data_IF_641423011823
#
_entry.id   IF_641423011823
#
_cell.length_a   1.000
_cell.length_b   1.000
_cell.length_c   1.000
_cell.angle_alpha   90.00
_cell.angle_beta   90.00
_cell.angle_gamma   90.00
#
_symmetry.space_group_name_H-M   'P 1'
#
loop_
_entity.id
_entity.type
_entity.pdbx_description
1 polymer ?
#
# COMPACT_ATOMS: atom_id res chain seq x y z
N UNK A 1 -13.12 33.31 -19.12
CA UNK A 1 -14.25 31.91 -19.35
C UNK A 1 -13.39 31.02 -19.29
N UNK A 2 -13.23 29.60 -18.70
CA UNK A 2 -13.18 28.70 -18.61
C UNK A 2 -13.06 28.00 -16.94
N UNK A 3 -13.86 27.65 -16.78
CA UNK A 3 -14.18 26.87 -14.86
C UNK A 3 -13.38 25.93 -15.14
N UNK A 4 -12.44 25.14 -14.39
CA UNK A 4 -11.85 24.66 -13.84
C UNK A 4 -12.46 23.73 -12.20
N UNK A 5 -13.65 23.51 -11.48
CA UNK A 5 -13.91 23.21 -10.63
C UNK A 5 -13.39 22.22 -10.72
N UNK A 6 -12.30 22.28 -9.13
CA UNK A 6 -12.02 21.11 -8.94
C UNK A 6 -12.41 21.01 -7.49
N UNK A 7 -13.37 19.70 -7.32
CA UNK A 7 -14.16 19.14 -6.25
C UNK A 7 -12.70 18.81 -5.02
N UNK A 8 -13.22 19.35 -3.80
CA UNK A 8 -12.74 19.00 -2.65
C UNK A 8 -12.77 17.63 -1.96
N UNK A 9 -11.70 16.72 -2.08
CA UNK A 9 -12.33 15.06 -1.65
C UNK A 9 -13.01 15.43 -0.26
N UNK A 10 -14.52 14.69 0.10
CA UNK A 10 -15.19 14.58 1.09
C UNK A 10 -14.31 13.69 2.24
N UNK A 11 -14.11 14.02 3.37
CA UNK A 11 -13.73 13.21 4.22
C UNK A 11 -15.05 12.72 4.87
N UNK A 12 -15.36 11.56 4.21
CA UNK A 12 -16.45 10.55 4.85
C UNK A 12 -15.89 9.78 6.36
N UNK A 13 -16.66 10.88 7.26
CA UNK A 13 -16.96 10.50 8.46
C UNK A 13 -18.37 9.50 8.38
N UNK A 14 -18.23 7.90 8.36
CA UNK A 14 -18.97 7.48 9.05
C UNK A 14 -18.62 6.10 9.87
N UNK A 15 -18.99 5.98 10.97
CA UNK A 15 -19.29 5.22 12.20
C UNK A 15 -20.47 4.71 11.76
N UNK A 16 -20.01 3.23 12.05
CA UNK A 16 -21.33 2.33 11.84
C UNK A 16 -22.05 1.94 10.43
N UNK A 17 -21.41 0.68 9.94
CA UNK A 17 -22.14 -0.18 9.14
C UNK A 17 -21.67 -1.66 9.00
N UNK A 18 -21.81 -2.62 10.01
CA UNK A 18 -21.68 -3.77 10.06
C UNK A 18 -22.60 -4.35 8.27
N UNK A 19 -21.89 -4.68 7.52
CA UNK A 19 -22.74 -6.20 6.86
C UNK A 19 -21.51 -6.60 5.92
N UNK A 20 -21.67 -7.73 6.24
CA UNK A 20 -20.57 -9.30 5.49
C UNK A 20 -21.33 -9.16 3.99
N UNK A 21 -20.59 -9.43 3.13
CA UNK A 21 -20.69 -9.75 1.80
C UNK A 21 -19.61 -11.30 1.89
N UNK A 22 -20.48 -11.97 2.27
CA UNK A 22 -20.13 -13.11 1.39
C UNK A 22 -20.40 -13.76 0.14
N UNK A 23 -18.96 -13.66 -0.22
CA UNK A 23 -18.86 -13.53 -1.83
C UNK A 23 -18.20 -15.57 -2.08
N UNK A 24 -19.32 -16.36 -2.27
CA UNK A 24 -18.89 -17.58 -2.75
C UNK A 24 -18.73 -17.85 -4.29
N UNK A 25 -17.36 -18.05 -4.13
CA UNK A 25 -16.77 -18.46 -5.47
C UNK A 25 -17.14 -20.53 -5.43
N UNK A 26 -17.96 -20.60 -7.01
CA UNK A 26 -18.20 -21.72 -7.19
C UNK A 26 -17.30 -22.64 -8.22
N UNK A 27 -15.96 -23.16 -7.49
CA UNK A 27 -15.17 -24.11 -7.90
C UNK A 27 -15.46 -25.38 -8.31
N UNK A 28 -16.25 -25.72 -9.61
CA UNK A 28 -16.29 -26.80 -10.54
C UNK A 28 -14.77 -27.50 -10.26
N UNK A 29 -15.31 -28.80 -9.42
CA UNK A 29 -14.60 -30.08 -9.32
C UNK A 29 -14.99 -31.05 -10.83
N UNK A 30 -13.83 -30.73 -11.47
CA UNK A 30 -13.92 -32.50 -12.77
C UNK A 30 -12.52 -32.45 -12.44
N UNK A 31 -12.53 -33.83 -11.74
CA UNK A 31 -11.84 -35.02 -11.42
C UNK A 31 -10.79 -35.33 -13.12
N UNK A 32 -9.62 -35.79 -13.11
CA UNK A 32 -9.62 -36.85 -13.20
C UNK A 32 -8.30 -37.50 -12.57
N UNK A 33 -7.97 -38.45 -11.82
CA UNK A 33 -7.06 -39.29 -11.50
C UNK A 33 -7.32 -40.76 -12.13
N UNK A 34 -6.40 -41.14 -13.03
CA UNK A 34 -6.24 -42.51 -12.87
C UNK A 34 -4.50 -43.17 -13.46
N UNK A 35 -4.01 -43.77 -12.75
CA UNK A 35 -2.22 -44.05 -12.88
C UNK A 35 -2.66 -44.88 -13.97
N UNK A 36 -1.13 -45.44 -14.26
CA UNK A 36 -1.31 -46.55 -14.88
C UNK A 36 0.61 -47.18 -14.25
N UNK A 37 0.50 -48.23 -13.45
CA UNK A 37 1.45 -49.32 -13.06
C UNK A 37 1.35 -50.47 -14.00
N UNK A 38 2.76 -50.83 -14.18
CA UNK A 38 3.31 -51.90 -14.69
C UNK A 38 3.35 -53.25 -14.07
N UNK A 39 3.31 -54.25 -14.58
CA UNK A 39 3.76 -55.47 -14.50
C UNK A 39 3.92 -56.66 -15.66
N UNK A 40 5.17 -56.84 -16.01
CA UNK A 40 6.07 -57.72 -16.39
C UNK A 40 5.92 -59.11 -16.60
N UNK A 41 6.61 -59.27 -17.50
CA UNK A 41 6.61 -61.04 -18.61
C UNK A 41 6.25 -62.55 -17.90
N UNK A 42 5.77 -63.09 -18.82
CA UNK A 42 6.80 -64.39 -19.19
C UNK A 42 6.29 -65.73 -19.98
N UNK A 43 7.24 -65.47 -21.16
CA UNK A 43 7.89 -66.70 -21.88
C UNK A 43 6.87 -67.90 -22.14
N UNK A 44 7.21 -68.15 -23.92
CA UNK A 44 7.81 -69.46 -24.29
C UNK A 44 6.77 -70.77 -25.34
N UNK A 45 6.93 -70.71 -26.36
CA UNK A 45 7.24 -71.81 -26.98
C UNK A 45 6.43 -72.57 -28.14
N UNK A 46 6.96 -72.96 -29.47
CA UNK A 46 5.84 -73.52 -30.53
C UNK A 46 5.64 -74.66 -29.92
N UNK A 47 5.84 -75.71 -31.17
CA UNK A 47 4.83 -75.27 -32.56
C UNK A 47 3.92 -76.63 -33.61
N UNK A 48 3.39 -76.00 -34.28
CA UNK A 48 2.89 -77.35 -35.13
C UNK A 48 1.52 -77.18 -36.60
N UNK A 49 1.81 -77.41 -37.67
CA UNK A 49 0.68 -77.50 -38.57
C UNK A 49 0.96 -77.36 -39.97
N UNK A 50 1.26 -77.50 -40.82
CA UNK A 50 1.39 -77.30 -41.93
C UNK A 50 -0.26 -77.30 -42.66
N UNK A 51 -0.51 -76.61 -43.62
CA UNK A 51 -1.30 -76.73 -44.92
C UNK A 51 -1.89 -75.87 -45.60
N UNK A 52 -1.75 -75.66 -46.98
CA UNK A 52 -3.05 -74.86 -47.83
C UNK A 52 -1.82 -73.60 -48.41
N UNK A 53 -1.92 -73.41 -49.66
CA UNK A 53 -1.47 -71.95 -50.31
C UNK A 53 -3.24 -72.09 -50.27
N UNK A 54 -3.55 -70.55 -50.32
CA UNK A 54 -4.42 -69.75 -51.20
C UNK A 54 -3.73 -68.73 -51.36
N UNK A 55 -3.99 -68.24 -52.91
CA UNK A 55 -2.91 -67.14 -53.81
C UNK A 55 -3.87 -66.19 -53.29
N UNK A 56 -4.11 -65.03 -52.32
CA UNK A 56 -4.33 -64.00 -51.85
C UNK A 56 -3.87 -62.95 -52.90
N UNK A 57 -5.05 -62.55 -53.74
CA UNK A 57 -4.55 -61.21 -54.16
C UNK A 57 -5.44 -60.48 -53.18
N UNK A 58 -4.24 -59.56 -53.04
CA UNK A 58 -4.25 -58.31 -52.33
C UNK A 58 -3.89 -57.04 -52.86
N UNK A 59 -4.43 -56.07 -52.92
CA UNK A 59 -4.72 -55.30 -53.57
C UNK A 59 -3.85 -53.95 -53.26
N UNK A 60 -3.37 -53.43 -54.63
CA UNK A 60 -2.30 -52.19 -53.90
C UNK A 60 -2.97 -51.07 -53.54
N UNK A 61 -2.94 -50.83 -52.33
CA UNK A 61 -3.66 -50.02 -51.14
C UNK A 61 -2.87 -48.94 -51.84
N UNK A 62 -2.78 -48.38 -52.69
CA UNK A 62 -2.24 -46.72 -52.65
C UNK A 62 -2.69 -45.83 -51.55
N UNK A 63 -1.82 -45.49 -50.45
CA UNK A 63 -1.97 -44.50 -48.93
C UNK A 63 -2.55 -43.36 -50.39
N UNK A 64 -3.37 -42.58 -49.90
CA UNK A 64 -3.76 -41.12 -50.04
C UNK A 64 -2.82 -40.65 -49.43
N UNK A 65 -1.57 -39.81 -50.27
CA UNK A 65 -0.88 -39.14 -50.03
C UNK A 65 -1.71 -38.41 -48.76
N UNK A 66 -1.26 -37.97 -47.27
CA UNK A 66 -2.06 -37.16 -46.34
C UNK A 66 -2.19 -35.91 -47.02
N UNK A 67 -2.72 -35.51 -47.63
CA UNK A 67 -2.64 -33.91 -47.70
C UNK A 67 -2.84 -33.30 -46.87
N UNK A 68 -1.36 -32.28 -46.56
CA UNK A 68 -1.05 -31.40 -45.61
C UNK A 68 -2.60 -30.44 -45.55
N UNK A 69 -3.02 -30.76 -44.78
CA UNK A 69 -4.43 -29.71 -44.04
C UNK A 69 -3.84 -28.44 -43.71
N UNK A 70 -3.13 -27.98 -44.43
CA UNK A 70 -2.65 -26.42 -44.45
C UNK A 70 -4.07 -25.96 -43.92
N UNK A 71 -3.93 -25.66 -42.59
CA UNK A 71 -5.26 -24.99 -42.18
C UNK A 71 -5.11 -23.69 -42.32
N UNK A 72 -5.82 -23.51 -43.56
CA UNK A 72 -6.56 -22.12 -43.94
C UNK A 72 -7.39 -21.31 -42.90
N UNK A 73 -6.61 -20.71 -41.97
CA UNK A 73 -7.24 -20.51 -40.98
C UNK A 73 -7.85 -19.24 -41.76
N UNK A 74 -9.10 -18.63 -41.84
CA UNK A 74 -10.15 -17.85 -42.68
C UNK A 74 -9.44 -16.34 -42.41
N UNK A 75 -8.68 -15.65 -43.03
CA UNK A 75 -8.01 -14.17 -42.99
C UNK A 75 -9.23 -13.25 -42.45
N UNK A 76 -10.43 -13.64 -42.12
CA UNK A 76 -10.92 -12.94 -41.19
C UNK A 76 -10.11 -13.27 -39.68
N UNK A 77 -10.02 -14.16 -39.27
CA UNK A 77 -10.15 -14.03 -37.63
C UNK A 77 -8.61 -13.62 -37.34
N UNK A 78 -7.66 -13.69 -38.10
CA UNK A 78 -6.06 -12.96 -37.83
C UNK A 78 -6.66 -11.75 -37.79
N UNK A 79 -7.64 -10.86 -38.99
CA UNK A 79 -7.73 -9.63 -38.37
C UNK A 79 -8.09 -9.29 -37.16
N UNK A 80 -8.76 -10.00 -37.01
CA UNK A 80 -9.91 -9.74 -35.76
C UNK A 80 -8.68 -9.72 -34.53
N UNK A 81 -7.80 -10.47 -34.38
CA UNK A 81 -6.30 -11.01 -33.46
C UNK A 81 -5.54 -10.04 -33.49
N UNK A 82 -5.15 -9.11 -34.69
CA UNK A 82 -4.36 -7.95 -34.47
C UNK A 82 -4.94 -6.89 -34.19
N UNK A 83 -6.32 -6.49 -35.11
CA UNK A 83 -6.96 -5.32 -33.87
C UNK A 83 -7.19 -5.45 -32.52
N UNK A 84 -7.86 -6.54 -32.26
CA UNK A 84 -7.58 -6.66 -30.55
C UNK A 84 -6.61 -6.86 -29.93
N UNK A 85 -4.78 -7.46 -30.19
CA UNK A 85 -3.68 -7.15 -30.16
C UNK A 85 -3.53 -5.74 -30.06
N UNK A 86 -3.68 -5.23 -31.18
CA UNK A 86 -2.95 -3.77 -30.90
C UNK A 86 -4.11 -2.72 -29.89
N UNK A 87 -5.17 -3.06 -30.05
CA UNK A 87 -5.56 -2.41 -28.75
C UNK A 87 -5.11 -2.55 -27.53
N UNK A 88 -5.16 -4.21 -26.84
CA UNK A 88 -4.46 -4.74 -25.76
C UNK A 88 -3.17 -3.39 -25.51
N UNK A 89 -2.20 -3.81 -26.62
CA UNK A 89 -0.82 -3.20 -26.55
C UNK A 89 -1.21 -1.48 -25.96
N UNK A 90 -2.22 -1.02 -26.96
CA UNK A 90 -1.77 0.40 -27.05
C UNK A 90 -2.64 0.56 -25.26
N UNK A 91 -3.78 -0.23 -24.78
CA UNK A 91 -3.82 0.06 -22.95
C UNK A 91 -2.79 -0.14 -22.26
N UNK A 92 -1.69 -1.56 -22.72
CA UNK A 92 -0.68 -2.13 -21.67
C UNK A 92 0.42 -0.71 -21.91
N UNK A 93 0.72 0.19 -23.16
CA UNK A 93 1.39 0.85 -23.46
C UNK A 93 1.11 2.40 -22.63
N UNK A 94 -0.43 2.29 -22.63
CA UNK A 94 -0.77 3.94 -21.83
C UNK A 94 -0.62 3.54 -20.17
N UNK A 95 -0.71 2.18 -20.16
CA UNK A 95 -0.48 2.31 -18.41
C UNK A 95 0.93 2.08 -18.17
N UNK A 96 1.76 1.92 -18.80
CA UNK A 96 2.97 1.44 -18.95
C UNK A 96 3.92 3.36 -18.97
N UNK A 97 3.29 3.93 -20.15
CA UNK A 97 3.96 5.52 -20.01
C UNK A 97 3.43 6.26 -18.61
N UNK A 98 1.83 5.30 -18.06
CA UNK A 98 1.29 6.74 -16.52
C UNK A 98 1.62 6.33 -15.24
N UNK A 99 2.59 5.04 -15.48
CA UNK A 99 3.80 4.89 -14.41
C UNK A 99 4.60 5.49 -14.20
N UNK A 100 4.45 6.00 -12.89
CA UNK A 100 5.62 6.89 -12.96
C UNK A 100 6.00 6.90 -11.49
N UNK A 101 7.72 6.49 -11.41
CA UNK A 101 8.49 5.79 -10.00
C UNK A 101 8.37 7.59 -9.68
N UNK A 102 8.88 7.54 -8.17
CA UNK A 102 9.58 8.23 -7.29
C UNK A 102 10.79 7.87 -7.38
N UNK A 103 12.06 8.92 -7.22
CA UNK A 103 13.34 8.52 -7.25
C UNK A 103 13.89 8.66 -5.96
N UNK A 104 12.99 9.59 -4.64
CA UNK A 104 13.33 9.90 -3.46
C UNK A 104 12.65 10.90 -3.37
N UNK A 105 13.05 11.54 -2.10
CA UNK A 105 12.61 13.19 -1.66
C UNK A 105 12.83 13.84 -1.64
N UNK A 106 12.05 14.96 -2.11
CA UNK A 106 12.24 16.40 -2.34
C UNK A 106 12.23 16.95 -1.19
N UNK A 107 13.82 16.89 0.06
CA UNK A 107 13.91 17.15 0.83
C UNK A 107 13.46 19.05 1.24
N UNK A 108 13.91 19.51 0.32
CA UNK A 108 13.61 20.85 0.17
C UNK A 108 12.67 21.47 0.53
N UNK A 109 11.40 20.99 -0.42
CA UNK A 109 10.27 21.22 -0.69
C UNK A 109 9.63 21.02 0.29
N UNK A 110 9.76 19.32 1.31
CA UNK A 110 9.29 18.85 2.07
C UNK A 110 9.20 19.68 3.41
N UNK A 111 11.00 20.13 3.82
CA UNK A 111 11.47 20.65 4.91
C UNK A 111 10.46 21.98 5.01
N UNK A 112 10.49 22.93 3.61
CA UNK A 112 9.73 24.15 3.97
C UNK A 112 8.25 23.87 4.62
N UNK A 113 7.60 23.12 3.54
CA UNK A 113 6.08 23.13 3.65
C UNK A 113 5.57 22.10 5.62
N UNK A 114 6.96 21.32 5.99
CA UNK A 114 6.68 20.75 7.17
C UNK A 114 6.93 22.41 8.33
N UNK A 115 7.93 22.60 7.78
CA UNK A 115 8.38 23.88 8.64
C UNK A 115 7.03 25.29 8.98
N UNK A 116 6.32 25.38 7.92
CA UNK A 116 5.22 26.20 7.72
C UNK A 116 3.76 25.58 8.02
N UNK A 117 3.44 24.66 7.98
CA UNK A 117 2.24 23.95 8.52
C UNK A 117 2.35 23.45 9.10
N UNK A 118 3.77 22.71 10.14
CA UNK A 118 3.35 21.65 11.60
C UNK A 118 3.87 22.44 12.37
N UNK A 119 3.12 23.04 13.69
CA UNK A 119 3.38 23.63 14.77
C UNK A 119 4.02 23.12 15.95
N UNK A 120 4.92 23.57 16.32
CA UNK A 120 5.81 23.24 17.56
C UNK A 120 6.51 21.66 17.80
N UNK A 121 6.94 21.47 16.29
CA UNK A 121 7.44 19.58 16.04
C UNK A 121 8.88 20.47 15.58
N UNK A 122 9.27 21.18 16.03
CA UNK A 122 10.89 21.21 15.12
C UNK A 122 11.69 20.24 15.34
N UNK A 123 12.16 19.91 16.08
CA UNK A 123 13.03 18.80 16.80
C UNK A 123 12.42 17.20 15.96
N UNK A 124 11.32 17.22 15.62
CA UNK A 124 10.66 15.96 14.75
C UNK A 124 10.57 16.22 13.85
N UNK A 125 10.37 17.34 12.80
CA UNK A 125 10.61 17.69 11.35
C UNK A 125 12.46 17.92 11.26
N UNK A 126 12.81 18.09 12.12
CA UNK A 126 14.72 18.13 11.66
C UNK A 126 14.91 16.37 11.47
N UNK A 127 14.61 15.84 12.51
CA UNK A 127 14.92 14.19 12.82
C UNK A 127 14.39 13.49 11.41
N UNK A 128 12.71 13.74 11.24
CA UNK A 128 12.34 13.54 9.97
C UNK A 128 13.12 13.52 8.32
N UNK A 129 13.49 14.69 8.74
CA UNK A 129 13.96 15.46 7.09
C UNK A 129 15.52 14.46 7.29
N UNK A 130 16.23 14.67 8.27
CA UNK A 130 17.42 14.24 8.83
C UNK A 130 17.30 12.23 7.51
N UNK A 131 16.13 12.16 8.51
CA UNK A 131 16.12 10.09 8.08
C UNK A 131 15.60 10.20 6.87
N UNK A 132 15.46 11.08 6.01
CA UNK A 132 15.03 11.02 4.60
C UNK A 132 16.11 11.22 3.92
N UNK A 133 16.94 11.76 4.24
CA UNK A 133 18.32 12.02 3.65
C UNK A 133 19.20 10.64 3.78
N UNK A 134 19.29 9.97 5.19
CA UNK A 134 20.03 8.65 5.12
C UNK A 134 19.79 7.88 3.88
N UNK A 135 20.36 7.20 3.34
CA UNK A 135 21.08 6.31 2.12
C UNK A 135 20.78 4.86 2.90
N UNK A 136 20.07 4.36 2.81
CA UNK A 136 19.54 3.11 3.60
C UNK A 136 19.08 2.24 2.44
N UNK A 137 19.56 0.89 2.45
CA UNK A 137 18.42 0.30 1.39
C UNK A 137 17.25 -0.42 2.05
N UNK A 138 16.98 -0.46 2.94
CA UNK A 138 15.87 -0.67 3.82
C UNK A 138 15.84 0.11 5.32
N UNK A 139 14.72 1.27 5.20
CA UNK A 139 14.59 1.95 6.42
C UNK A 139 13.41 2.36 7.24
N UNK A 140 12.66 2.26 8.18
CA UNK A 140 11.45 2.16 9.44
C UNK A 140 11.58 3.54 9.72
N UNK A 141 11.09 4.32 9.89
CA UNK A 141 10.40 5.40 10.66
C UNK A 141 9.55 5.71 11.28
N UNK A 142 9.82 5.23 12.79
CA UNK A 142 8.84 5.36 13.72
C UNK A 142 8.21 7.14 14.15
N UNK A 143 7.10 7.18 13.47
CA UNK A 143 6.45 8.42 14.20
C UNK A 143 5.62 8.53 15.84
N UNK A 144 5.71 8.46 16.42
CA UNK A 144 5.41 8.36 17.79
C UNK A 144 4.73 9.70 18.48
N UNK A 145 3.61 9.81 19.38
CA UNK A 145 3.26 11.00 19.42
C UNK A 145 2.00 10.82 20.41
N UNK A 146 1.17 11.59 21.00
CA UNK A 146 0.11 12.11 21.27
C UNK A 146 -1.00 11.94 20.19
N UNK A 147 -2.34 11.97 20.50
CA UNK A 147 -3.20 12.74 19.31
C UNK A 147 -3.16 14.23 19.14
N UNK A 148 -3.53 14.26 17.52
CA UNK A 148 -3.35 15.97 17.53
C UNK A 148 -2.64 16.79 17.42
N UNK A 149 -0.94 15.78 17.69
CA UNK A 149 0.59 16.55 17.41
C UNK A 149 0.76 16.72 16.00
N UNK A 150 0.20 16.54 14.82
CA UNK A 150 0.70 16.73 13.26
C UNK A 150 1.44 15.45 12.70
N UNK A 151 1.58 14.38 13.34
CA UNK A 151 2.15 13.36 13.07
C UNK A 151 1.59 12.84 11.31
N UNK A 152 0.03 13.05 11.34
CA UNK A 152 -0.59 12.29 10.01
C UNK A 152 -0.74 13.57 9.14
N UNK A 153 -0.58 14.99 9.62
CA UNK A 153 0.06 15.88 8.81
C UNK A 153 1.14 16.10 8.11
N UNK A 154 1.66 15.69 9.01
CA UNK A 154 3.88 15.84 8.20
C UNK A 154 3.68 14.65 7.07
N UNK A 155 2.90 13.55 7.45
CA UNK A 155 2.99 12.44 6.55
C UNK A 155 1.65 12.92 5.14
N UNK A 156 0.80 13.61 5.18
CA UNK A 156 0.21 14.43 4.11
C UNK A 156 0.99 15.45 3.62
N UNK A 157 1.46 15.81 4.11
CA UNK A 157 2.68 16.68 3.63
C UNK A 157 4.03 16.27 2.99
N UNK A 158 4.59 14.91 3.28
CA UNK A 158 5.61 13.99 2.41
C UNK A 158 4.70 13.71 1.09
N UNK A 159 3.50 12.82 1.23
CA UNK A 159 3.00 12.43 0.52
C UNK A 159 2.55 13.32 -0.84
N UNK A 160 1.99 14.67 -0.91
CA UNK A 160 1.44 15.61 -1.20
C UNK A 160 2.98 15.99 -2.46
N UNK A 161 3.83 15.84 -2.03
CA UNK A 161 5.13 15.82 -2.90
C UNK A 161 4.84 14.67 -3.97
N UNK A 162 4.38 14.16 -3.15
CA UNK A 162 4.69 12.24 -4.41
C UNK A 162 3.22 12.06 -4.83
N UNK A 163 2.21 12.39 -4.97
CA UNK A 163 0.95 11.91 -5.30
C UNK A 163 0.65 11.41 -6.27
N UNK A 164 1.40 11.68 -7.40
CA UNK A 164 1.79 11.27 -8.65
C UNK A 164 2.59 10.10 -9.09
N UNK A 165 3.18 9.36 -8.03
CA UNK A 165 3.92 8.53 -7.89
C UNK A 165 3.01 7.05 -7.57
N UNK A 166 3.25 6.07 -8.73
CA UNK A 166 2.49 4.92 -8.38
C UNK A 166 3.89 3.81 -7.27
N UNK A 167 4.40 3.99 -6.49
CA UNK A 167 5.61 3.40 -5.79
C UNK A 167 5.27 4.06 -4.35
N UNK A 168 4.42 4.76 -3.90
CA UNK A 168 3.89 5.52 -2.74
C UNK A 168 2.75 4.81 -2.18
N UNK A 169 2.61 4.33 -0.99
CA UNK A 169 1.41 3.62 -0.78
C UNK A 169 0.87 3.87 0.82
N UNK A 170 0.13 4.42 0.69
CA UNK A 170 -0.36 4.78 2.29
C UNK A 170 -1.72 4.05 2.65
N UNK A 171 -1.61 3.17 4.04
CA UNK A 171 -2.65 2.35 4.46
C UNK A 171 -2.92 3.02 5.71
N UNK A 172 -4.10 3.03 6.24
CA UNK A 172 -4.54 3.13 7.67
C UNK A 172 -5.23 1.96 8.24
N UNK A 173 -4.55 1.87 9.38
CA UNK A 173 -5.63 0.37 10.06
C UNK A 173 -6.74 0.27 10.68
N UNK A 174 -7.46 -0.51 10.43
CA UNK A 174 -7.03 -1.74 10.05
C UNK A 174 -7.05 -2.26 8.92
N UNK A 175 -6.88 -1.31 7.81
CA UNK A 175 -6.94 -1.74 6.59
C UNK A 175 -5.57 -2.39 5.77
N UNK A 176 -4.27 -2.39 6.62
CA UNK A 176 -2.95 -2.74 6.24
C UNK A 176 -3.40 -4.51 7.39
N UNK A 177 -4.00 -4.17 7.52
CA UNK A 177 -4.13 -6.08 8.36
C UNK A 177 -4.01 -7.08 7.57
N UNK A 178 -4.31 -7.24 6.43
CA UNK A 178 -4.88 -8.48 5.45
C UNK A 178 -3.79 -8.02 4.09
N UNK A 179 -2.82 -8.83 3.95
CA UNK A 179 -1.69 -9.37 3.17
C UNK A 179 -0.63 -7.94 2.17
N UNK A 180 -0.02 -9.21 1.86
CA UNK A 180 1.17 -7.77 0.42
C UNK A 180 -0.45 -7.35 -0.67
N UNK A 181 -0.56 -6.28 -0.70
CA UNK A 181 -1.51 -6.02 -1.97
C UNK A 181 -1.12 -6.66 -3.32
N UNK A 182 -1.54 -6.75 -4.31
CA UNK A 182 -0.80 -6.79 -5.64
C UNK A 182 0.25 -5.76 -6.23
N UNK A 183 -0.93 -4.48 -5.93
CA UNK A 183 -0.05 -3.18 -6.25
C UNK A 183 1.02 -2.74 -5.87
N UNK A 184 1.47 -3.10 -4.56
CA UNK A 184 2.77 -2.74 -3.85
C UNK A 184 3.60 -3.93 -4.23
N UNK A 185 3.07 -5.27 -4.72
CA UNK A 185 4.19 -6.26 -5.25
C UNK A 185 4.21 -5.19 -6.69
N UNK A 186 3.89 -4.97 -7.82
CA UNK A 186 3.58 -4.37 -9.10
C UNK A 186 4.82 -3.38 -8.65
N UNK A 187 4.61 -2.41 -8.07
CA UNK A 187 5.32 -1.20 -7.17
C UNK A 187 6.86 -1.60 -7.07
N UNK A 188 7.18 -2.76 -6.66
CA UNK A 188 8.52 -3.43 -5.76
C UNK A 188 9.44 -4.05 -7.39
N UNK A 189 8.44 -4.18 -8.08
CA UNK A 189 9.26 -4.87 -9.57
C UNK A 189 9.55 -3.85 -9.96
N UNK A 190 8.82 -2.89 -10.33
CA UNK A 190 9.11 -2.17 -11.56
C UNK A 190 10.16 -0.16 -11.24
N UNK A 191 9.87 -0.45 -9.81
CA UNK A 191 10.24 0.94 -9.15
C UNK A 191 11.83 0.63 -8.70
N UNK A 192 12.55 1.38 -8.21
CA UNK A 192 13.94 1.23 -7.52
C UNK A 192 13.98 1.35 -6.10
N UNK A 193 12.76 2.28 -5.87
CA UNK A 193 12.16 2.59 -4.27
C UNK A 193 10.78 2.52 -4.17
N UNK A 194 10.66 2.20 -3.00
CA UNK A 194 9.52 2.20 -2.88
C UNK A 194 9.41 2.97 -1.05
N UNK A 195 8.23 3.55 -1.21
CA UNK A 195 7.46 4.46 0.63
C UNK A 195 6.51 3.59 0.62
N UNK A 196 6.21 3.05 1.86
CA UNK A 196 5.11 2.47 2.50
C UNK A 196 4.40 3.00 3.50
N UNK A 197 3.61 3.77 4.22
CA UNK A 197 2.83 4.63 4.71
C UNK A 197 1.81 3.62 5.64
N UNK A 198 2.27 3.13 7.11
CA UNK A 198 0.76 2.67 7.73
C UNK A 198 0.54 3.50 8.82
N UNK A 199 -0.65 4.55 8.61
CA UNK A 199 -0.89 5.25 9.60
C UNK A 199 -1.63 4.48 10.35
N UNK A 200 -2.21 5.71 12.31
CA UNK A 200 -3.04 4.55 12.87
C UNK A 200 -2.52 3.84 13.64
N UNK A 201 -1.34 3.53 14.03
CA UNK A 201 -0.95 2.26 14.98
C UNK A 201 -1.10 2.74 16.06
N UNK A 202 -1.28 1.92 17.21
CA UNK A 202 -1.56 1.51 18.87
C UNK A 202 -0.54 0.60 19.19
N UNK A 203 -0.63 0.97 20.14
CA UNK A 203 0.83 -0.22 20.75
C UNK A 203 0.06 -1.74 20.57
N UNK A 204 -0.47 -1.72 20.47
CA UNK A 204 -0.80 -3.35 20.25
C UNK A 204 -1.03 -4.30 18.88
N UNK A 205 -0.76 -3.05 18.00
CA UNK A 205 -0.65 -3.96 16.73
C UNK A 205 0.83 -3.86 16.47
N UNK A 206 1.02 -5.00 16.94
CA UNK A 206 2.48 -5.71 17.13
C UNK A 206 2.07 -7.20 15.92
N UNK A 207 1.38 -7.56 15.84
CA UNK A 207 0.86 -7.99 14.24
C UNK A 207 1.34 -7.53 13.26
N UNK A 208 1.43 -6.37 12.64
CA UNK A 208 2.45 -5.46 11.24
C UNK A 208 3.32 -6.23 11.22
N UNK A 209 4.54 -6.75 12.62
CA UNK A 209 5.66 -7.22 12.53
C UNK A 209 6.12 -7.82 10.72
N UNK A 210 5.11 -9.04 11.52
CA UNK A 210 5.69 -9.91 10.20
C UNK A 210 5.38 -9.75 8.75
N UNK A 211 4.72 -8.80 8.56
CA UNK A 211 4.15 -8.24 7.30
C UNK A 211 5.19 -7.17 6.78
N UNK A 212 5.89 -6.66 7.85
CA UNK A 212 6.70 -5.22 8.10
C UNK A 212 7.70 -6.39 7.53
N UNK A 213 8.24 -7.58 8.16
CA UNK A 213 9.45 -8.07 7.95
C UNK A 213 9.49 -8.88 6.49
N UNK A 214 8.47 -9.50 5.97
CA UNK A 214 8.21 -9.86 4.85
C UNK A 214 8.39 -9.23 3.43
N UNK A 215 7.83 -7.77 3.95
CA UNK A 215 8.24 -6.65 2.62
C UNK A 215 9.64 -6.30 2.55
N UNK A 216 10.17 -6.49 3.98
CA UNK A 216 11.52 -6.29 3.59
C UNK A 216 12.63 -6.98 2.82
N UNK A 217 12.43 -8.86 3.11
CA UNK A 217 12.79 -9.34 2.43
C UNK A 217 12.84 -9.38 1.13
N UNK A 218 11.50 -8.91 0.84
CA UNK A 218 11.28 -9.58 -0.72
C UNK A 218 12.27 -7.78 -1.41
N UNK A 219 11.86 -7.19 -0.53
CA UNK A 219 12.49 -5.84 -1.01
C UNK A 219 14.08 -6.27 -1.52
N UNK A 220 14.87 -6.92 -0.43
CA UNK A 220 15.96 -7.07 -0.48
C UNK A 220 16.25 -8.14 -1.44
N UNK A 221 15.65 -9.30 -1.50
CA UNK A 221 15.73 -9.95 -2.55
C UNK A 221 15.65 -9.82 -3.95
N UNK A 222 14.76 -8.40 -4.33
CA UNK A 222 14.49 -7.59 -5.44
C UNK A 222 15.70 -6.46 -5.89
N UNK A 223 16.54 -6.53 -4.87
CA UNK A 223 17.79 -5.44 -5.04
C UNK A 223 17.33 -4.05 -4.85
N UNK A 224 16.25 -3.78 -4.22
CA UNK A 224 15.08 -2.52 -4.19
C UNK A 224 15.23 -1.62 -2.93
N UNK A 225 15.19 -0.60 -2.66
CA UNK A 225 15.28 0.41 -1.79
C UNK A 225 13.70 0.66 -1.21
N UNK A 226 13.55 0.39 -0.04
CA UNK A 226 12.41 1.13 1.00
C UNK A 226 12.56 1.77 2.33
N UNK A 227 11.74 2.73 1.96
CA UNK A 227 11.41 3.89 3.17
C UNK A 227 9.93 2.95 3.79
N UNK A 228 9.87 2.79 5.03
CA UNK A 228 8.37 2.25 5.95
C UNK A 228 8.18 3.13 6.67
N UNK A 229 7.48 3.63 6.71
CA UNK A 229 7.10 5.19 7.42
C UNK A 229 5.98 4.62 8.28
N UNK A 230 5.80 4.07 9.90
CA UNK A 230 5.07 3.92 10.76
C UNK A 230 4.39 4.79 11.99
N UNK A 231 3.18 5.16 11.84
CA UNK A 231 2.43 5.86 12.71
C UNK A 231 1.87 5.11 13.61
N UNK A 232 2.38 6.13 14.93
CA UNK A 232 1.66 5.31 16.02
C UNK A 232 1.31 6.16 17.03
N UNK A 233 0.26 5.94 17.51
CA UNK A 233 -0.32 6.68 18.79
C UNK A 233 -0.28 6.37 20.04
N UNK A 234 0.75 7.27 21.15
CA UNK A 234 0.97 6.69 22.57
C UNK A 234 -0.55 6.41 23.41
N UNK A 235 -1.54 7.29 22.90
CA UNK A 235 -2.81 7.32 23.59
C UNK A 235 -3.39 6.23 24.21
N UNK A 236 -3.19 5.80 25.17
CA UNK A 236 -3.53 4.61 26.43
C UNK A 236 -5.28 5.02 26.29
N UNK A 237 -6.00 3.91 25.88
CA UNK A 237 -7.32 4.00 25.89
C UNK A 237 -8.34 3.86 26.85
N UNK A 238 -7.20 2.60 28.14
CA UNK A 238 -7.65 1.99 29.46
C UNK A 238 -6.85 2.98 30.30
N UNK A 239 -6.50 4.05 30.40
CA UNK A 239 -6.35 4.71 31.57
C UNK A 239 -6.31 6.28 31.52
N UNK A 240 -7.36 6.74 31.75
CA UNK A 240 -7.84 8.60 31.64
C UNK A 240 -7.03 8.93 30.80
N UNK A 241 -6.37 8.70 29.33
CA UNK A 241 -5.69 9.21 28.38
C UNK A 241 -4.65 10.34 28.67
N UNK A 242 -4.27 9.36 29.88
CA UNK A 242 -2.56 9.76 30.69
C UNK A 242 -1.78 9.52 29.10
N UNK A 243 -1.43 10.44 28.81
CA UNK A 243 -0.54 10.68 27.41
C UNK A 243 1.04 10.22 27.46
N UNK A 244 1.28 9.03 28.20
CA UNK A 244 2.68 8.47 28.28
C UNK A 244 3.11 7.70 27.22
N UNK A 245 3.36 9.00 25.98
CA UNK A 245 4.67 8.64 25.31
C UNK A 245 6.29 8.61 25.86
N UNK A 246 6.25 7.64 27.46
CA UNK A 246 7.07 7.49 28.18
C UNK A 246 8.15 6.58 27.31
N UNK A 247 9.88 6.66 28.32
CA UNK A 247 10.81 5.38 27.80
C UNK A 247 10.04 3.93 27.16
N UNK A 248 9.07 3.83 28.20
CA UNK A 248 8.77 1.98 28.38
C UNK A 248 7.86 2.29 26.57
N UNK A 249 7.11 3.06 26.26
CA UNK A 249 6.62 2.95 24.76
C UNK A 249 7.57 3.23 23.77
N UNK A 250 8.47 3.87 23.92
CA UNK A 250 9.84 3.69 22.69
C UNK A 250 10.89 2.06 23.03
N UNK A 251 11.02 1.93 24.10
CA UNK A 251 11.42 0.45 24.83
C UNK A 251 10.45 -0.68 23.86
N UNK A 252 9.30 -0.59 24.40
CA UNK A 252 8.38 -1.51 23.22
C UNK A 252 8.14 -1.48 21.91
N UNK A 253 8.53 -0.61 21.62
CA UNK A 253 8.70 -0.21 19.68
C UNK A 253 10.06 -1.12 19.52
N UNK A 254 11.11 -0.62 20.19
CA UNK A 254 12.48 -1.22 20.10
C UNK A 254 12.52 -2.49 19.90
N UNK A 255 12.20 -3.03 21.25
CA UNK A 255 12.12 -4.98 21.06
C UNK A 255 11.33 -5.54 20.28
N UNK A 256 9.90 -5.20 19.81
CA UNK A 256 9.15 -5.71 18.91
C UNK A 256 10.03 -5.89 17.33
N UNK A 257 10.31 -4.44 17.12
CA UNK A 257 11.40 -4.67 15.55
C UNK A 257 12.51 -4.92 15.98
N UNK A 258 13.02 -4.68 17.00
CA UNK A 258 14.95 -5.06 16.98
C UNK A 258 15.22 -6.04 15.73
N UNK A 259 14.52 -7.18 15.90
CA UNK A 259 15.04 -8.15 14.98
C UNK A 259 14.79 -8.22 13.17
N UNK A 260 14.03 -7.03 13.05
CA UNK A 260 14.01 -6.68 12.09
C UNK A 260 14.90 -5.96 11.06
N UNK A 261 15.61 -6.79 9.64
CA UNK A 261 16.94 -6.08 9.03
C UNK A 261 16.39 -5.10 8.37
N UNK A 262 16.38 -3.41 9.09
CA UNK A 262 16.23 -2.15 8.10
C UNK A 262 17.05 -1.48 9.79
N UNK A 263 17.53 0.14 9.29
CA UNK A 263 17.87 1.36 9.62
C UNK A 263 16.24 1.64 10.81
N UNK A 264 16.47 1.49 11.41
CA UNK A 264 15.62 2.22 12.79
C UNK A 264 14.97 3.55 12.92
N UNK A 265 14.42 4.47 12.53
CA UNK A 265 14.74 5.76 13.21
C UNK A 265 13.20 6.32 14.32
N UNK A 266 13.45 6.86 15.43
CA UNK A 266 12.42 6.56 16.05
C UNK A 266 11.79 8.83 16.32
N UNK A 267 11.01 8.77 15.79
CA UNK A 267 10.72 10.35 15.74
C UNK A 267 9.32 10.64 16.80
N UNK A 268 9.90 11.23 17.43
CA UNK A 268 8.76 11.86 18.71
C UNK A 268 8.37 13.30 18.31
N UNK A 269 6.53 12.92 18.21
CA UNK A 269 6.11 14.41 18.16
C UNK A 269 6.01 14.84 19.91
N UNK A 270 6.23 15.85 20.47
CA UNK A 270 5.73 16.29 21.69
C UNK A 270 4.43 16.81 21.90
N UNK A 271 3.67 16.81 23.14
CA UNK A 271 2.67 17.36 23.59
C UNK A 271 2.32 18.91 23.08
N UNK A 272 1.41 19.35 22.72
CA UNK A 272 1.29 20.98 22.63
C UNK A 272 0.82 21.36 23.94
N UNK A 273 0.94 22.83 24.01
CA UNK A 273 1.13 23.98 24.90
C UNK A 273 -0.22 24.48 24.45
N UNK A 274 -1.11 25.63 25.28
CA UNK A 274 -2.05 26.56 24.73
C UNK A 274 -1.33 27.71 23.91
N UNK A 275 -0.04 28.12 23.86
CA UNK A 275 0.02 28.73 22.72
C UNK A 275 -0.19 27.99 21.53
N UNK A 276 0.57 26.59 21.31
CA UNK A 276 0.24 25.89 19.89
C UNK A 276 -1.36 25.80 19.55
N UNK A 277 -1.78 25.69 20.27
CA UNK A 277 -3.31 25.54 20.10
C UNK A 277 -3.85 26.92 19.54
N UNK A 278 -3.80 27.93 20.03
CA UNK A 278 -3.83 29.46 19.67
C UNK A 278 -3.05 29.58 17.85
N UNK A 279 -2.16 29.40 18.08
CA UNK A 279 -1.41 29.02 16.65
C UNK A 279 -2.41 28.03 15.23
N UNK A 280 -2.73 26.92 16.07
CA UNK A 280 -3.74 26.22 15.14
C UNK A 280 -4.84 27.10 15.04
N UNK A 281 -5.12 27.57 16.03
CA UNK A 281 -6.84 28.35 15.72
C UNK A 281 -6.64 29.66 14.79
N UNK A 282 -5.41 30.41 14.61
CA UNK A 282 -4.88 31.32 13.78
C UNK A 282 -4.76 31.10 12.67
N UNK A 283 -4.27 29.33 12.25
CA UNK A 283 -3.46 29.51 11.08
C UNK A 283 -4.76 28.71 10.23
N UNK A 284 -6.02 28.13 10.90
CA UNK A 284 -7.60 28.00 10.37
C UNK A 284 -8.26 29.12 10.06
N UNK A 285 -8.11 30.43 10.49
CA UNK A 285 -8.92 31.68 10.57
C UNK A 285 -8.16 33.14 9.62
N UNK A 286 -6.89 32.31 8.76
CA UNK A 286 -6.30 33.50 8.15
C UNK A 286 -6.48 33.97 7.18
N UNK A 287 -8.27 33.63 6.70
CA UNK A 287 -9.10 34.35 5.56
C UNK A 287 -10.19 35.46 6.51
N UNK A 288 -10.27 35.01 7.94
CA UNK A 288 -11.45 35.66 8.78
C UNK A 288 -10.76 36.73 9.95
N UNK A 289 -11.57 38.09 9.44
CA UNK A 289 -11.02 39.02 10.80
C UNK A 289 -11.56 38.69 12.21
N UNK A 290 -11.17 37.85 12.56
CA UNK A 290 -11.13 37.51 13.93
C UNK A 290 -11.05 38.43 14.96
N UNK A 291 -11.70 38.82 16.55
CA UNK A 291 -11.52 39.38 17.29
C UNK A 291 -10.70 38.39 17.90
N UNK A 292 -9.33 38.80 19.31
CA UNK A 292 -9.08 38.16 20.35
C UNK A 292 -10.14 37.19 21.04
N UNK A 293 -10.72 38.04 21.11
CA UNK A 293 -11.82 37.68 22.46
C UNK A 293 -12.86 36.05 21.55
N UNK A 294 -12.51 35.83 20.27
CA UNK A 294 -13.46 34.53 19.68
C UNK A 294 -12.22 33.15 20.12
N UNK A 295 -10.91 33.85 19.85
CA UNK A 295 -10.00 32.99 19.73
C UNK A 295 -9.81 32.24 21.82
N UNK A 296 -9.72 33.44 22.49
CA UNK A 296 -9.98 32.37 23.46
C UNK A 296 -11.50 31.66 23.92
N UNK A 297 -12.45 31.94 22.96
CA UNK A 297 -13.82 31.21 23.45
C UNK A 297 -13.07 30.00 22.84
N UNK A 298 -12.74 29.47 21.94
CA UNK A 298 -12.59 28.29 21.03
C UNK A 298 -12.01 27.84 21.88
N UNK A 299 -10.72 28.20 22.75
CA UNK A 299 -9.66 27.70 23.43
C UNK A 299 -10.42 27.15 24.83
N UNK A 300 -10.97 27.52 25.25
CA UNK A 300 -12.06 27.50 26.59
C UNK A 300 -12.80 25.88 26.45
N UNK A 301 -13.12 25.52 24.77
CA UNK A 301 -13.43 24.17 24.44
C UNK A 301 -12.56 23.32 24.45
N UNK A 302 -11.52 23.74 24.60
CA UNK A 302 -10.48 22.70 23.84
C UNK A 302 -9.53 22.34 24.82
N UNK A 303 -9.18 20.69 25.37
CA UNK A 303 -8.18 20.22 26.32
C UNK A 303 -7.13 20.15 25.35
N UNK A 304 -6.01 20.94 25.24
CA UNK A 304 -4.68 21.00 24.32
C UNK A 304 -4.07 19.24 24.76
N UNK A 305 -4.07 19.17 26.19
CA UNK A 305 -3.24 18.37 26.55
C UNK A 305 -3.83 17.07 25.99
N UNK A 306 -5.27 16.72 25.59
CA UNK A 306 -6.01 15.14 25.18
C UNK A 306 -6.15 15.66 23.67
N UNK A 307 -6.41 16.85 23.09
CA UNK A 307 -6.90 16.99 21.59
C UNK A 307 -5.79 17.55 20.70
N UNK A 308 -4.76 18.12 21.39
CA UNK A 308 -3.78 18.76 20.50
C UNK A 308 -4.07 19.49 19.78
N UNK A 309 -4.11 19.78 18.62
CA UNK A 309 -5.07 20.69 17.34
C UNK A 309 -6.19 20.40 16.32
N UNK A 310 -6.19 18.51 16.55
CA UNK A 310 -7.02 18.06 16.32
C UNK A 310 -9.11 18.04 16.59
N UNK A 311 -9.60 18.53 15.54
CA UNK A 311 -11.11 18.96 15.89
C UNK A 311 -10.93 20.82 16.06
N UNK A 312 -10.05 21.36 15.69
CA UNK A 312 -10.20 23.11 15.96
C UNK A 312 -10.80 23.19 14.42
N UNK A 313 -10.44 22.87 13.63
CA UNK A 313 -11.38 22.84 12.05
C UNK A 313 -12.74 23.20 12.52
N UNK A 314 -13.57 22.11 13.17
CA UNK A 314 -15.04 21.44 12.99
C UNK A 314 -15.54 22.47 14.31
N UNK A 315 -14.49 22.91 15.34
CA UNK A 315 -15.32 23.83 16.08
C UNK A 315 -15.66 25.48 15.80
N UNK A 316 -14.48 25.78 15.16
CA UNK A 316 -14.14 26.99 14.31
C UNK A 316 -15.24 27.54 13.60
N UNK A 317 -15.27 26.40 12.28
CA UNK A 317 -16.47 26.14 11.78
C UNK A 317 -17.94 26.29 12.62
N UNK A 318 -18.35 25.90 13.29
CA UNK A 318 -19.13 25.39 13.79
C UNK A 318 -19.48 26.84 14.78
N UNK A 319 -18.72 27.23 15.28
CA UNK A 319 -18.55 28.92 16.20
C UNK A 319 -19.20 30.08 14.97
N UNK A 320 -19.59 29.71 13.78
CA UNK A 320 -19.83 30.67 12.93
C UNK A 320 -19.04 31.84 13.39
N UNK A 321 -17.67 32.05 13.24
CA UNK A 321 -17.19 33.43 13.32
C UNK A 321 -16.77 33.71 12.08
N UNK A 322 -17.91 34.41 11.42
CA UNK A 322 -18.02 35.12 10.03
C UNK A 322 -17.13 36.34 10.33
#
# INVERSE_FOLDING_TARGET
MNDTDYEPMDIDSSSNSYTAMEISYNETVLGDNEHPEKVVENKNLTPTGNIKKEVKKIHLNIRPLRKNNVFYFSNRYTLFFFFFGSVIISILSYKAVNFKCSYGFNVKLIKKSLSSKVIGQQDAIETLIRAMEVNASSKILFLYGGTGVGKSLSISIVLDEMLNCSNVYHYTMPTFAHKFSTELNLGLIFCKETILVVDDLNAEDKHIKPIIRDIIDKTESLGKNITIILVYSCDNMYSKFVKACNKSFLTGLQQVFGNVKALKIFIRYKPLNEEHLKKCIENELVNSQISNVDVNMVMKNFNVAHDGCKGVYTKVKSLKIV
#
